data_IF_480183048793
#
_entry.id   IF_480183048793
#
_cell.length_a   1.000
_cell.length_b   1.000
_cell.length_c   1.000
_cell.angle_alpha   90.00
_cell.angle_beta   90.00
_cell.angle_gamma   90.00
#
_symmetry.space_group_name_H-M   'P 1'
#
loop_
_entity.id
_entity.type
_entity.pdbx_description
1 polymer ?
#
# COMPACT_ATOMS: atom_id res chain seq x y z
N UNK A 1 -38.68 -4.21 -10.08
CA UNK A 1 -38.55 -4.32 -8.00
C UNK A 1 -37.48 -4.84 -7.64
N UNK A 2 -36.70 -4.07 -6.84
CA UNK A 2 -35.44 -5.18 -6.21
C UNK A 2 -34.27 -4.29 -6.67
N UNK A 3 -34.14 -3.90 -7.29
CA UNK A 3 -32.43 -3.37 -8.15
C UNK A 3 -32.46 -2.18 -6.94
N UNK A 4 -32.95 -1.62 -6.06
CA UNK A 4 -32.35 -0.43 -5.23
C UNK A 4 -31.92 -1.17 -4.14
N UNK A 5 -32.63 -2.15 -3.70
CA UNK A 5 -31.57 -2.57 -2.64
C UNK A 5 -30.36 -3.55 -2.71
N UNK A 6 -30.26 -4.01 -4.31
CA UNK A 6 -28.96 -4.52 -5.09
C UNK A 6 -28.26 -3.25 -5.26
N UNK A 7 -28.36 -2.11 -5.33
CA UNK A 7 -27.70 -0.80 -5.89
C UNK A 7 -27.37 -0.14 -4.55
N UNK A 8 -27.91 -0.34 -3.22
CA UNK A 8 -27.50 -0.47 -1.68
C UNK A 8 -26.00 -0.53 -1.71
N UNK A 9 -26.24 -2.33 -1.65
CA UNK A 9 -25.15 -3.03 -1.56
C UNK A 9 -24.03 -3.01 -2.38
N UNK A 10 -24.19 -2.23 -3.51
CA UNK A 10 -22.78 -1.47 -4.18
C UNK A 10 -22.38 -0.67 -3.94
N UNK A 11 -23.46 0.26 -3.41
CA UNK A 11 -23.01 1.91 -2.65
C UNK A 11 -21.83 1.03 -1.22
N UNK A 12 -22.71 -0.06 -0.66
CA UNK A 12 -22.41 -0.30 0.85
C UNK A 12 -20.62 -0.96 0.40
N UNK A 13 -20.66 -1.55 -0.53
CA UNK A 13 -19.43 -2.19 -1.19
C UNK A 13 -18.29 -1.18 -1.28
N UNK A 14 -18.54 -0.52 -2.61
CA UNK A 14 -18.08 0.60 -3.08
C UNK A 14 -17.56 1.43 -1.97
N UNK A 15 -18.37 1.88 -0.53
CA UNK A 15 -17.86 2.95 0.38
C UNK A 15 -16.62 1.84 1.58
N UNK A 16 -16.66 1.00 1.44
CA UNK A 16 -15.66 0.31 2.56
C UNK A 16 -14.49 0.18 1.83
N UNK A 17 -14.62 0.02 -0.17
CA UNK A 17 -13.11 0.31 -1.00
C UNK A 17 -12.56 1.65 -0.28
N UNK A 18 -12.90 2.73 -0.60
CA UNK A 18 -12.71 3.66 -0.58
C UNK A 18 -12.60 4.16 0.93
N UNK A 19 -13.09 3.90 2.09
CA UNK A 19 -12.45 3.92 3.15
C UNK A 19 -11.15 3.51 3.56
N UNK A 20 -11.26 1.98 3.31
CA UNK A 20 -10.18 1.51 2.97
C UNK A 20 -8.58 2.61 2.69
N UNK A 21 -9.08 3.28 1.44
CA UNK A 21 -8.22 4.04 0.99
C UNK A 21 -7.65 5.28 1.81
N UNK A 22 -8.80 5.88 2.85
CA UNK A 22 -8.35 6.85 3.46
C UNK A 22 -7.40 6.67 4.75
N UNK A 23 -7.94 5.36 5.46
CA UNK A 23 -7.61 5.22 6.33
C UNK A 23 -6.39 4.94 6.27
N UNK A 24 -5.85 3.72 5.17
CA UNK A 24 -4.70 3.34 4.70
C UNK A 24 -3.60 4.31 3.98
N UNK A 25 -4.05 5.93 3.91
CA UNK A 25 -2.87 7.26 3.49
C UNK A 25 -2.61 7.61 4.41
N UNK A 26 -3.33 7.37 6.16
CA UNK A 26 -2.37 7.65 7.26
C UNK A 26 -1.28 6.69 8.00
N UNK A 27 -1.66 5.29 7.38
CA UNK A 27 -0.71 4.21 8.28
C UNK A 27 0.48 4.94 7.37
N UNK A 28 1.69 5.22 7.89
CA UNK A 28 3.25 5.15 7.66
C UNK A 28 4.22 3.87 7.31
N UNK A 29 3.51 2.94 8.18
CA UNK A 29 4.34 1.87 7.80
C UNK A 29 3.90 1.26 6.17
N UNK A 30 4.41 1.26 5.22
CA UNK A 30 4.17 0.95 4.09
C UNK A 30 4.49 -0.74 3.78
N UNK A 31 4.27 -1.53 4.69
CA UNK A 31 4.92 -2.90 4.48
C UNK A 31 3.34 -3.67 4.01
N UNK A 32 3.38 -4.55 2.80
CA UNK A 32 2.39 -5.25 2.10
C UNK A 32 0.51 -5.07 2.98
N UNK A 33 0.34 -4.24 2.55
CA UNK A 33 -1.25 -3.75 2.34
C UNK A 33 -1.64 -4.43 4.13
N UNK A 34 -2.28 -3.45 4.47
CA UNK A 34 -2.51 -3.62 5.89
C UNK A 34 -4.10 -4.45 5.84
N UNK A 35 -3.33 -5.68 6.05
CA UNK A 35 -4.51 -7.16 5.52
C UNK A 35 -5.81 -7.63 6.50
N UNK A 36 -5.36 -7.08 7.66
CA UNK A 36 -6.30 -6.57 8.82
C UNK A 36 -7.37 -5.81 8.55
N UNK A 37 -7.22 -4.79 8.30
CA UNK A 37 -7.96 -3.68 7.99
C UNK A 37 -8.99 -3.83 6.62
N UNK A 38 -8.14 -3.99 5.57
CA UNK A 38 -8.87 -4.52 4.71
C UNK A 38 -9.84 -5.58 5.00
N UNK A 39 -9.65 -6.78 5.57
CA UNK A 39 -10.42 -8.18 6.21
C UNK A 39 -11.38 -7.03 7.15
N UNK A 40 -11.25 -6.63 7.81
CA UNK A 40 -12.34 -5.92 8.90
C UNK A 40 -13.57 -5.07 7.94
N UNK A 41 -13.02 -4.14 7.22
CA UNK A 41 -13.91 -3.41 6.49
C UNK A 41 -14.59 -4.60 5.36
N UNK A 42 -14.32 -5.55 4.69
CA UNK A 42 -14.88 -6.30 3.81
C UNK A 42 -15.69 -7.30 4.75
N UNK A 43 -15.42 -7.88 6.21
CA UNK A 43 -16.38 -8.20 7.06
C UNK A 43 -17.71 -7.52 6.95
N UNK A 44 -17.42 -6.07 7.36
CA UNK A 44 -18.73 -5.11 7.30
C UNK A 44 -19.26 -5.26 6.39
N UNK A 45 -18.81 -4.71 5.09
CA UNK A 45 -19.57 -5.19 4.07
C UNK A 45 -20.01 -6.35 3.59
N UNK A 46 -19.26 -7.41 4.21
CA UNK A 46 -20.06 -8.95 4.44
C UNK A 46 -21.76 -9.21 5.01
N UNK A 47 -21.89 -8.25 6.32
CA UNK A 47 -22.36 -8.21 7.00
C UNK A 47 -23.61 -7.44 7.02
N UNK A 48 -23.41 -6.06 6.25
CA UNK A 48 -24.58 -5.05 6.00
C UNK A 48 -25.16 -6.08 4.05
N UNK A 49 -24.33 -6.49 3.73
CA UNK A 49 -25.23 -7.18 2.29
C UNK A 49 -25.53 -8.09 3.08
N UNK A 50 -26.15 -8.55 3.87
CA UNK A 50 -26.94 -10.03 4.26
C UNK A 50 -27.71 -9.45 5.27
N UNK A 51 -27.63 -8.15 5.62
CA UNK A 51 -28.31 -7.72 6.89
C UNK A 51 -29.69 -7.14 5.62
N UNK A 52 -29.31 -6.67 5.04
CA UNK A 52 -30.19 -5.89 3.81
C UNK A 52 -30.20 -6.82 2.53
N UNK A 53 -30.59 -8.03 2.77
CA UNK A 53 -31.00 -8.53 1.30
C UNK A 53 -32.11 -8.66 0.87
N UNK A 54 -32.51 -8.86 -0.45
CA UNK A 54 -33.35 -8.78 -1.48
C UNK A 54 -34.61 -9.98 -1.36
N UNK A 55 -35.66 -9.67 -1.42
CA UNK A 55 -36.14 -10.77 -1.21
C UNK A 55 -37.80 -10.96 -2.25
N UNK A 56 -37.77 -11.87 -3.30
CA UNK A 56 -38.60 -12.00 -4.56
C UNK A 56 -39.76 -13.34 -4.60
N UNK A 57 -39.51 -13.14 -3.49
CA UNK A 57 -41.01 -14.62 -3.11
C UNK A 57 -40.52 -15.61 -2.55
N UNK A 58 -40.95 -17.14 -2.11
CA UNK A 58 -40.81 -18.05 -1.21
C UNK A 58 -38.95 -17.98 -1.31
N UNK A 59 -38.45 -17.82 0.40
CA UNK A 59 -37.49 -19.39 1.21
C UNK A 59 -35.97 -18.30 0.49
N UNK A 60 -35.92 -17.69 -0.55
CA UNK A 60 -34.34 -17.64 -1.50
C UNK A 60 -34.00 -15.94 -1.01
N UNK A 61 -32.88 -15.72 -0.61
CA UNK A 61 -32.36 -14.40 -0.07
C UNK A 61 -31.24 -13.81 -1.48
N UNK A 62 -31.06 -12.69 -2.18
CA UNK A 62 -30.36 -12.54 -3.34
C UNK A 62 -29.91 -11.23 -2.59
N UNK A 63 -28.35 -10.95 -2.70
CA UNK A 63 -27.63 -9.99 -2.10
C UNK A 63 -26.34 -10.14 -2.77
N UNK A 64 -25.59 -8.97 -2.73
CA UNK A 64 -23.72 -8.90 -3.31
C UNK A 64 -22.91 -9.74 -2.65
N UNK A 65 -23.00 -9.79 -1.16
CA UNK A 65 -22.00 -10.95 -0.22
C UNK A 65 -20.56 -11.23 -0.81
N UNK A 66 -21.04 -12.27 -2.26
CA UNK A 66 -20.01 -12.73 -2.89
C UNK A 66 -18.99 -11.99 -3.35
N UNK A 67 -19.25 -10.25 -3.63
CA UNK A 67 -17.92 -9.91 -4.05
C UNK A 67 -17.08 -9.10 -2.65
N UNK A 68 -17.21 -8.85 -1.71
CA UNK A 68 -16.33 -8.70 -0.69
C UNK A 68 -15.48 -10.36 0.11
N UNK A 69 -16.38 -10.83 -0.06
CA UNK A 69 -15.41 -12.60 -0.09
C UNK A 69 -14.49 -12.79 -1.49
N UNK A 70 -14.96 -12.54 -2.45
CA UNK A 70 -13.80 -12.53 -3.94
C UNK A 70 -12.43 -11.84 -3.62
N UNK A 71 -12.76 -10.54 -3.14
CA UNK A 71 -11.77 -8.96 -3.24
C UNK A 71 -11.16 -10.06 -1.81
N UNK A 72 -11.31 -10.57 -0.88
CA UNK A 72 -10.27 -11.05 0.25
C UNK A 72 -9.50 -11.81 -0.25
N UNK A 73 -10.40 -12.88 -1.05
CA UNK A 73 -9.37 -14.14 -1.86
C UNK A 73 -8.52 -13.62 -2.82
N UNK A 74 -8.52 -12.38 -3.30
CA UNK A 74 -7.63 -11.83 -4.29
C UNK A 74 -6.89 -11.21 -3.90
N UNK A 75 -7.31 -10.39 -2.63
CA UNK A 75 -5.81 -9.24 -2.08
C UNK A 75 -5.04 -9.63 -0.94
N UNK A 76 -6.01 -10.52 -0.17
CA UNK A 76 -5.55 -10.73 1.27
C UNK A 76 -4.72 -12.28 1.60
N UNK A 77 -4.22 -12.37 2.74
CA UNK A 77 -3.34 -13.40 3.08
C UNK A 77 -4.03 -14.96 3.34
N UNK A 78 -3.34 -15.47 3.19
CA UNK A 78 -4.22 -17.13 3.75
C UNK A 78 -5.16 -16.80 5.12
N UNK A 79 -4.38 -15.92 6.06
CA UNK A 79 -4.73 -15.87 7.16
C UNK A 79 -6.32 -15.39 7.43
N UNK A 80 -6.65 -14.25 6.41
CA UNK A 80 -7.79 -13.31 6.26
C UNK A 80 -8.92 -14.19 5.59
N UNK A 81 -8.21 -15.01 4.96
CA UNK A 81 -9.36 -15.71 3.92
C UNK A 81 -9.77 -16.75 4.72
N UNK A 82 -9.43 -17.34 5.87
CA UNK A 82 -9.64 -17.80 6.71
C UNK A 82 -10.71 -17.57 7.74
N UNK A 83 -10.46 -16.06 8.02
CA UNK A 83 -11.54 -15.52 9.31
C UNK A 83 -12.77 -14.76 8.86
N UNK A 84 -12.20 -14.55 7.28
CA UNK A 84 -13.61 -13.83 6.30
C UNK A 84 -14.35 -15.16 6.06
N UNK A 85 -14.12 -16.65 5.97
CA UNK A 85 -14.75 -17.87 5.97
C UNK A 85 -15.44 -17.99 6.90
N UNK A 86 -14.79 -18.63 8.33
CA UNK A 86 -15.32 -18.47 9.77
C UNK A 86 -16.78 -17.20 9.59
N UNK A 87 -16.24 -15.92 9.41
CA UNK A 87 -17.16 -14.94 9.67
C UNK A 87 -18.77 -14.99 9.32
N UNK A 88 -18.25 -15.46 7.53
CA UNK A 88 -19.45 -15.36 6.50
C UNK A 88 -20.12 -16.76 7.00
N UNK A 89 -19.45 -18.15 7.00
CA UNK A 89 -20.04 -19.27 7.45
C UNK A 89 -21.22 -18.82 8.83
N UNK A 90 -20.58 -18.54 10.29
CA UNK A 90 -21.15 -18.27 11.65
C UNK A 90 -22.11 -17.32 11.55
N UNK A 91 -21.96 -15.63 10.29
CA UNK A 91 -23.22 -15.10 10.38
C UNK A 91 -24.28 -15.82 9.46
N UNK A 92 -24.12 -16.81 8.58
CA UNK A 92 -25.12 -17.12 7.76
C UNK A 92 -25.84 -18.72 7.99
N UNK A 93 -24.87 -18.89 9.27
CA UNK A 93 -26.27 -20.10 10.75
C UNK A 93 -26.83 -19.64 10.98
N UNK A 94 -26.34 -18.23 11.86
CA UNK A 94 -27.23 -17.41 12.57
C UNK A 94 -28.66 -17.16 11.83
N UNK A 95 -28.55 -16.52 10.65
CA UNK A 95 -29.59 -15.99 9.85
C UNK A 95 -30.63 -17.14 9.34
N UNK A 96 -30.19 -18.26 9.28
CA UNK A 96 -31.36 -19.82 9.38
C UNK A 96 -31.73 -19.95 7.63
N UNK A 97 -32.34 -20.69 7.29
CA UNK A 97 -33.33 -20.62 6.05
C UNK A 97 -32.84 -21.75 5.61
N UNK A 98 -32.94 -22.57 3.96
CA UNK A 98 -32.92 -23.52 2.98
C UNK A 98 -31.63 -23.37 2.60
N UNK A 99 -31.02 -22.16 2.77
CA UNK A 99 -30.09 -21.64 2.24
C UNK A 99 -28.68 -21.65 2.66
N UNK A 100 -28.80 -22.47 3.81
CA UNK A 100 -27.61 -22.77 4.45
C UNK A 100 -26.37 -23.99 4.02
N UNK A 101 -27.26 -24.77 3.53
CA UNK A 101 -26.47 -26.21 2.53
C UNK A 101 -25.52 -25.95 1.26
N UNK A 102 -26.39 -24.78 0.65
CA UNK A 102 -25.72 -24.32 -0.83
C UNK A 102 -24.62 -23.25 -0.56
N UNK A 103 -24.73 -22.61 0.51
CA UNK A 103 -23.70 -21.54 1.01
C UNK A 103 -22.44 -22.16 1.41
N UNK A 104 -22.47 -23.54 1.95
CA UNK A 104 -21.30 -23.86 2.20
C UNK A 104 -20.47 -24.61 1.24
N UNK A 105 -21.54 -25.34 0.44
CA UNK A 105 -21.07 -25.69 -0.96
C UNK A 105 -20.18 -24.93 -1.76
N UNK A 106 -21.06 -23.75 -1.75
CA UNK A 106 -20.30 -22.46 -3.04
C UNK A 106 -18.83 -21.71 -2.19
N UNK A 107 -19.06 -22.02 -0.43
CA UNK A 107 -17.62 -21.50 0.16
C UNK A 107 -16.34 -22.48 -0.51
N UNK A 108 -16.83 -23.47 0.04
CA UNK A 108 -15.59 -24.40 -0.29
C UNK A 108 -15.21 -24.71 -1.90
N UNK A 109 -16.29 -24.58 -3.36
CA UNK A 109 -15.61 -24.27 -4.33
C UNK A 109 -14.69 -22.76 -4.94
N UNK A 110 -15.43 -21.95 -4.25
CA UNK A 110 -14.35 -20.63 -4.19
C UNK A 110 -12.91 -20.82 -3.53
N UNK A 111 -12.82 -21.26 -2.55
CA UNK A 111 -11.98 -21.73 -2.08
C UNK A 111 -10.87 -22.35 -2.24
N UNK A 112 -11.43 -23.33 -2.97
CA UNK A 112 -10.63 -24.62 -3.57
C UNK A 112 -9.86 -23.53 -5.20
N UNK A 113 -10.98 -23.34 -6.15
CA UNK A 113 -10.46 -22.68 -7.30
C UNK A 113 -9.56 -21.38 -6.57
N UNK A 114 -9.47 -20.42 -5.56
CA UNK A 114 -8.79 -19.38 -5.48
C UNK A 114 -7.19 -20.08 -5.01
N UNK A 115 -7.64 -21.13 -4.31
CA UNK A 115 -6.20 -22.11 -3.57
C UNK A 115 -5.99 -22.34 -4.74
N UNK A 116 -5.71 -23.13 -6.03
CA UNK A 116 -5.69 -23.55 -7.21
C UNK A 116 -4.85 -22.48 -7.88
N UNK A 117 -5.77 -21.19 -8.41
CA UNK A 117 -5.15 -20.26 -9.51
C UNK A 117 -3.81 -19.93 -8.33
N UNK A 118 -3.75 -19.79 -7.00
CA UNK A 118 -2.97 -19.02 -6.32
C UNK A 118 -1.58 -19.39 -6.60
N UNK A 119 -2.07 -21.20 -6.71
CA UNK A 119 -0.58 -22.09 -6.69
C UNK A 119 -0.51 -22.11 -8.27
N UNK A 120 -1.52 -22.10 -9.20
CA UNK A 120 -0.69 -22.12 -10.54
C UNK A 120 -0.20 -21.41 -11.42
N UNK A 121 -0.74 -20.19 -11.05
CA UNK A 121 -0.53 -18.72 -11.75
C UNK A 121 -0.15 -17.31 -10.57
N UNK A 122 0.57 -16.58 -10.81
CA UNK A 122 1.43 -15.56 -10.34
C UNK A 122 0.31 -14.60 -10.28
N UNK A 123 -0.14 -14.17 -9.08
CA UNK A 123 -1.49 -13.31 -9.25
C UNK A 123 -1.03 -11.79 -9.07
N UNK A 124 0.23 -11.53 -9.38
CA UNK A 124 0.74 -10.13 -10.04
C UNK A 124 0.23 -9.77 -10.55
N UNK A 125 -0.52 -9.78 -12.16
CA UNK A 125 -0.69 -9.38 -13.61
C UNK A 125 -2.15 -9.11 -13.15
N UNK A 126 -2.89 -8.06 -13.38
CA UNK A 126 -3.72 -7.15 -13.02
C UNK A 126 -4.91 -8.26 -14.03
N UNK A 127 -4.37 -8.29 -15.03
CA UNK A 127 -5.43 -9.27 -16.40
C UNK A 127 -5.63 -10.69 -15.44
N UNK A 128 -5.26 -11.26 -14.93
CA UNK A 128 -5.27 -12.26 -14.48
C UNK A 128 -6.32 -12.45 -13.37
N UNK A 129 -6.14 -11.45 -12.31
CA UNK A 129 -6.87 -10.83 -11.29
C UNK A 129 -8.33 -10.78 -11.99
N UNK A 130 -8.56 -9.65 -12.84
CA UNK A 130 -9.73 -9.72 -13.88
C UNK A 130 -10.33 -10.87 -13.87
N UNK A 131 -9.68 -11.46 -14.77
CA UNK A 131 -10.49 -12.95 -15.11
C UNK A 131 -10.56 -14.49 -14.19
N UNK A 132 -9.78 -14.20 -13.47
CA UNK A 132 -10.28 -15.18 -11.77
C UNK A 132 -11.55 -14.69 -11.31
N UNK A 133 -11.57 -12.93 -10.99
CA UNK A 133 -12.45 -12.44 -10.51
C UNK A 133 -14.35 -12.49 -11.13
N UNK A 134 -14.08 -12.25 -12.51
CA UNK A 134 -15.13 -12.64 -13.19
C UNK A 134 -15.49 -14.14 -13.37
N UNK A 135 -14.68 -14.98 -13.55
CA UNK A 135 -14.54 -16.53 -12.96
C UNK A 135 -15.55 -16.85 -11.92
N UNK A 136 -15.21 -16.67 -10.94
CA UNK A 136 -15.35 -16.76 -9.64
C UNK A 136 -16.72 -16.08 -9.21
N UNK A 137 -17.73 -14.82 -9.81
CA UNK A 137 -18.56 -14.40 -9.66
C UNK A 137 -19.73 -14.73 -10.91
N UNK A 138 -19.18 -15.42 -11.49
CA UNK A 138 -20.19 -15.96 -12.68
C UNK A 138 -20.88 -17.23 -11.97
N UNK A 139 -19.92 -18.01 -11.33
CA UNK A 139 -19.73 -19.83 -10.55
C UNK A 139 -21.15 -19.01 -9.36
N UNK A 140 -20.32 -18.21 -9.00
CA UNK A 140 -21.60 -17.94 -8.02
C UNK A 140 -22.87 -17.71 -8.45
N UNK A 141 -23.10 -16.43 -8.95
CA UNK A 141 -24.48 -16.14 -9.15
C UNK A 141 -25.05 -16.97 -9.64
N UNK A 142 -24.48 -17.82 -11.03
CA UNK A 142 -25.24 -19.03 -11.45
C UNK A 142 -25.55 -20.06 -10.66
N UNK A 143 -24.60 -20.79 -9.78
CA UNK A 143 -24.89 -21.40 -8.85
C UNK A 143 -26.18 -21.09 -7.90
N UNK A 144 -26.22 -19.90 -7.46
CA UNK A 144 -27.47 -19.08 -6.71
C UNK A 144 -28.68 -18.99 -7.59
N UNK A 145 -28.58 -18.86 -9.00
CA UNK A 145 -30.17 -18.55 -9.84
C UNK A 145 -30.84 -19.68 -9.99
N UNK A 146 -29.95 -20.97 -10.10
CA UNK A 146 -29.94 -22.59 -10.27
C UNK A 146 -30.75 -23.17 -8.91
N UNK A 147 -30.26 -22.72 -7.97
CA UNK A 147 -30.74 -23.13 -6.91
C UNK A 147 -32.17 -22.31 -6.16
N UNK A 148 -32.13 -21.03 -6.88
CA UNK A 148 -33.02 -20.34 -6.73
C UNK A 148 -34.70 -21.09 -7.40
N UNK A 149 -34.27 -21.05 -8.80
CA UNK A 149 -34.93 -21.51 -9.68
C UNK A 149 -35.77 -23.05 -9.25
N UNK A 150 -34.92 -23.99 -8.80
CA UNK A 150 -34.83 -25.37 -7.97
C UNK A 150 -35.86 -25.06 -7.42
N UNK A 151 -35.35 -24.44 -5.76
CA UNK A 151 -36.64 -24.05 -5.10
C UNK A 151 -37.84 -23.89 -5.37
N UNK A 152 -38.51 -22.87 -6.33
CA UNK A 152 -39.21 -22.36 -6.50
C UNK A 152 -40.13 -23.85 -7.54
N UNK A 153 -39.60 -24.17 -8.10
CA UNK A 153 -39.95 -25.41 -8.65
C UNK A 153 -40.90 -26.42 -7.63
N UNK A 154 -39.82 -26.25 -6.98
CA UNK A 154 -40.05 -27.23 -5.46
C UNK A 154 -41.32 -27.19 -4.41
N UNK A 155 -41.50 -25.44 -4.39
CA UNK A 155 -42.40 -25.07 -3.89
C UNK A 155 -43.93 -25.09 -4.71
N UNK A 156 -43.86 -25.24 -5.87
CA UNK A 156 -44.94 -25.65 -6.66
C UNK A 156 -45.69 -23.97 -7.13
N UNK A 157 -43.92 -23.35 -6.86
CA UNK A 157 -44.76 -21.87 -7.82
C UNK A 157 -44.19 -21.42 -9.16
N UNK A 158 -45.03 -20.81 -10.32
CA UNK A 158 -44.64 -20.78 -11.45
C UNK A 158 -43.58 -19.78 -12.05
N UNK A 159 -42.83 -19.82 -12.74
CA UNK A 159 -41.53 -18.95 -13.59
C UNK A 159 -42.26 -18.16 -13.56
N UNK A 160 -42.75 -16.98 -13.25
CA UNK A 160 -42.56 -15.86 -13.74
C UNK A 160 -42.37 -14.91 -14.82
N UNK A 161 -42.35 -14.70 -15.62
CA UNK A 161 -41.41 -13.45 -16.47
C UNK A 161 -40.54 -12.74 -15.27
N UNK A 162 -41.13 -11.99 -14.23
CA UNK A 162 -40.69 -11.11 -13.38
C UNK A 162 -39.47 -12.00 -12.37
N UNK A 163 -39.02 -13.08 -12.60
CA UNK A 163 -38.37 -13.69 -12.15
C UNK A 163 -37.00 -14.06 -12.47
N UNK A 164 -37.52 -14.16 -13.76
CA UNK A 164 -36.15 -14.14 -15.22
C UNK A 164 -36.02 -12.79 -15.14
N UNK A 165 -36.63 -12.01 -15.09
CA UNK A 165 -35.59 -10.34 -15.91
C UNK A 165 -34.99 -9.79 -14.15
N UNK A 166 -35.54 -10.20 -13.24
CA UNK A 166 -34.92 -10.25 -12.11
C UNK A 166 -33.32 -10.85 -11.79
N UNK A 167 -33.25 -12.08 -12.41
CA UNK A 167 -31.68 -12.65 -12.48
C UNK A 167 -31.00 -12.64 -13.65
N UNK A 168 -31.62 -11.77 -14.67
CA UNK A 168 -30.83 -11.16 -15.49
C UNK A 168 -30.17 -10.15 -14.48
N UNK A 169 -31.10 -8.94 -14.32
CA UNK A 169 -30.49 -8.10 -13.60
C UNK A 169 -29.42 -8.05 -12.54
N UNK A 170 -29.61 -9.45 -11.71
CA UNK A 170 -28.67 -9.33 -10.58
C UNK A 170 -27.61 -10.36 -11.32
N UNK A 171 -26.90 -10.74 -12.35
CA UNK A 171 -26.30 -11.06 -12.50
C UNK A 171 -25.54 -9.76 -13.97
N UNK A 172 -26.24 -9.09 -14.00
CA UNK A 172 -25.81 -7.92 -14.80
C UNK A 172 -24.65 -7.43 -13.25
N UNK A 173 -25.58 -6.66 -12.14
CA UNK A 173 -25.17 -6.07 -11.12
C UNK A 173 -24.06 -6.47 -10.56
N UNK A 174 -24.19 -7.97 -10.30
CA UNK A 174 -22.57 -8.42 -9.87
C UNK A 174 -21.41 -8.74 -10.45
N UNK A 175 -21.74 -8.72 -12.01
CA UNK A 175 -20.29 -8.62 -12.72
C UNK A 175 -19.57 -6.90 -13.09
N UNK A 176 -20.56 -6.04 -12.83
CA UNK A 176 -20.24 -4.64 -12.88
C UNK A 176 -19.97 -4.35 -11.78
N UNK A 177 -20.12 -4.75 -10.43
CA UNK A 177 -19.36 -4.25 -9.57
C UNK A 177 -18.28 -4.68 -8.54
N UNK A 178 -18.32 -6.12 -9.27
CA UNK A 178 -17.07 -7.00 -9.25
C UNK A 178 -15.57 -5.75 -10.22
N UNK A 179 -16.17 -5.96 -11.36
CA UNK A 179 -15.26 -5.32 -12.17
C UNK A 179 -14.90 -3.85 -11.75
N UNK A 180 -15.94 -3.02 -11.30
CA UNK A 180 -15.95 -1.81 -10.77
C UNK A 180 -14.97 -1.95 -9.78
N UNK A 181 -14.77 -2.57 -8.46
CA UNK A 181 -14.11 -3.34 -7.34
C UNK A 181 -12.76 -3.07 -7.19
N UNK A 182 -12.58 -4.57 -8.45
CA UNK A 182 -11.30 -4.63 -8.95
C UNK A 182 -10.32 -3.72 -9.68
N UNK A 183 -11.28 -2.68 -10.42
CA UNK A 183 -10.79 -1.98 -11.34
C UNK A 183 -9.78 -0.65 -10.46
N UNK A 184 -11.23 -0.15 -9.11
CA UNK A 184 -10.66 0.63 -8.04
C UNK A 184 -9.58 0.21 -7.41
N UNK A 185 -9.26 -1.07 -6.71
CA UNK A 185 -8.46 -1.51 -6.02
C UNK A 185 -7.01 -1.50 -6.68
N UNK A 186 -7.02 -2.13 -8.01
CA UNK A 186 -5.55 -1.80 -8.78
C UNK A 186 -5.32 -0.39 -9.12
N UNK A 187 -6.08 0.71 -9.22
CA UNK A 187 -5.86 1.55 -9.58
C UNK A 187 -5.45 2.51 -8.93
N UNK A 188 -5.88 1.81 -7.61
CA UNK A 188 -5.29 2.62 -5.96
C UNK A 188 -3.73 1.85 -5.79
N UNK A 189 -3.58 0.42 -6.13
CA UNK A 189 -1.74 -0.23 -6.12
C UNK A 189 -1.26 0.78 -7.10
N UNK A 190 -1.77 0.78 -7.83
CA UNK A 190 -0.88 1.35 -9.64
C UNK A 190 -0.23 3.13 -9.00
N UNK A 191 -1.49 3.54 -8.40
CA UNK A 191 -1.56 5.15 -8.14
C UNK A 191 -0.31 4.78 -7.23
N UNK A 192 -0.42 4.48 -6.19
CA UNK A 192 0.96 4.47 -4.55
C UNK A 192 2.32 3.85 -5.30
N UNK A 193 2.13 2.53 -6.19
CA UNK A 193 3.72 2.19 -7.02
C UNK A 193 4.01 3.43 -7.50
N UNK A 194 3.24 3.92 -8.28
CA UNK A 194 4.02 5.26 -8.97
C UNK A 194 4.54 6.47 -7.82
N UNK A 195 3.52 6.41 -6.87
CA UNK A 195 4.11 7.53 -6.05
C UNK A 195 5.40 7.20 -5.34
N UNK A 196 5.35 6.32 -4.93
CA UNK A 196 6.67 5.43 -4.62
C UNK A 196 7.64 5.63 -5.52
N UNK A 197 7.88 5.17 -6.79
CA UNK A 197 8.68 5.21 -7.61
C UNK A 197 9.67 6.84 -8.00
N UNK A 198 8.06 7.72 -7.79
CA UNK A 198 9.06 9.74 -8.34
C UNK A 198 8.97 9.82 -6.90
N UNK A 199 9.01 9.51 -5.26
CA UNK A 199 10.03 10.08 -4.12
C UNK A 199 11.09 9.67 -4.81
N UNK A 200 11.48 7.99 -5.10
CA UNK A 200 12.73 7.43 -5.29
C UNK A 200 13.82 7.84 -6.24
N UNK A 201 12.95 8.36 -7.35
CA UNK A 201 13.43 9.36 -8.52
C UNK A 201 13.90 10.71 -7.98
N UNK A 202 13.17 11.24 -7.37
CA UNK A 202 13.26 12.66 -6.45
C UNK A 202 14.94 12.36 -6.00
N UNK A 203 14.72 11.68 -4.87
CA UNK A 203 16.30 11.38 -4.03
C UNK A 203 17.29 11.04 -5.02
N UNK A 204 17.23 10.59 -6.08
CA UNK A 204 17.78 9.54 -6.68
C UNK A 204 18.56 10.65 -7.94
N UNK A 205 17.86 11.81 -8.05
CA UNK A 205 17.87 13.58 -8.87
C UNK A 205 18.80 13.77 -7.94
N UNK A 206 18.51 14.25 -6.87
CA UNK A 206 18.80 15.25 -5.80
C UNK A 206 20.26 14.78 -6.14
N UNK A 207 20.30 12.95 -5.62
CA UNK A 207 21.72 12.85 -5.42
C UNK A 207 22.84 12.94 -6.35
N UNK A 208 22.19 12.95 -7.76
CA UNK A 208 23.07 12.91 -9.00
C UNK A 208 23.32 14.41 -9.21
N UNK A 209 22.85 15.50 -8.91
CA UNK A 209 22.77 17.01 -8.90
C UNK A 209 23.99 17.55 -7.83
N UNK A 210 23.54 16.58 -6.83
CA UNK A 210 25.01 16.89 -5.74
C UNK A 210 26.33 16.42 -5.98
N UNK A 211 26.22 14.98 -6.73
CA UNK A 211 27.17 14.40 -6.98
C UNK A 211 28.11 15.26 -8.06
N UNK A 212 27.57 15.67 -9.20
CA UNK A 212 28.20 16.25 -10.18
C UNK A 212 28.49 17.82 -9.03
N UNK A 213 27.66 19.00 -8.35
CA UNK A 213 28.90 19.71 -7.59
C UNK A 213 29.91 19.45 -6.71
N UNK A 214 29.41 18.39 -6.08
CA UNK A 214 31.04 17.45 -5.73
C UNK A 214 32.02 17.21 -6.68
N UNK A 215 32.02 16.54 -7.60
CA UNK A 215 32.77 16.56 -8.37
C UNK A 215 33.35 17.73 -8.89
N UNK A 216 32.84 18.37 -9.23
CA UNK A 216 33.40 20.35 -9.71
C UNK A 216 34.67 20.04 -8.09
N UNK A 217 33.73 20.49 -7.01
CA UNK A 217 33.93 21.08 -5.90
C UNK A 217 35.17 20.09 -5.41
N UNK A 218 35.73 18.96 -5.34
CA UNK A 218 36.67 18.16 -5.75
C UNK A 218 38.23 18.45 -6.74
N UNK A 219 37.43 18.67 -7.87
CA UNK A 219 38.50 18.79 -8.54
C UNK A 219 39.27 20.07 -8.84
N UNK A 220 38.84 21.17 -8.05
CA UNK A 220 39.54 22.22 -7.82
C UNK A 220 40.44 22.35 -7.21
N UNK A 221 40.29 21.61 -5.77
CA UNK A 221 42.00 21.53 -5.06
C UNK A 221 42.55 20.76 -5.51
N UNK A 222 41.86 19.46 -5.87
CA UNK A 222 43.06 18.31 -6.70
C UNK A 222 43.77 19.06 -8.03
N UNK A 223 43.51 20.04 -8.32
CA UNK A 223 43.74 20.74 -9.60
C UNK A 223 45.18 21.30 -9.25
N UNK A 224 45.00 22.08 -7.92
CA UNK A 224 46.10 22.90 -7.03
C UNK A 224 46.91 22.01 -6.66
N UNK A 225 46.54 20.84 -6.14
CA UNK A 225 47.38 20.05 -5.75
C UNK A 225 48.69 19.81 -6.99
N UNK A 226 47.51 19.07 -8.06
CA UNK A 226 48.67 18.56 -9.17
C UNK A 226 49.24 19.36 -9.59
N UNK A 227 48.91 20.80 -9.15
CA UNK A 227 50.11 22.25 -10.00
C UNK A 227 51.27 22.09 -9.09
N UNK A 228 50.69 22.39 -7.59
CA UNK A 228 52.19 22.09 -7.11
C UNK A 228 53.17 20.71 -7.06
N UNK A 229 52.46 19.98 -7.09
CA UNK A 229 52.85 18.82 -7.60
C UNK A 229 53.74 18.84 -8.26
N UNK A 230 54.00 19.60 -9.91
CA UNK A 230 54.47 19.83 -10.46
C UNK A 230 55.53 20.87 -10.75
N UNK A 231 55.04 21.59 -10.01
CA UNK A 231 56.05 23.11 -9.28
C UNK A 231 57.58 22.24 -8.84
N UNK A 232 57.00 21.58 -7.78
CA UNK A 232 57.83 20.51 -6.50
C UNK A 232 59.06 19.82 -7.23
N UNK A 233 58.52 19.37 -8.32
CA UNK A 233 59.23 18.55 -9.54
C UNK A 233 60.21 19.60 -10.30
N UNK A 234 59.96 21.06 -10.39
CA UNK A 234 61.37 21.55 -11.18
C UNK A 234 62.57 22.01 -10.03
N UNK A 235 63.80 21.34 -10.85
CA UNK A 235 64.84 20.99 -10.85
C UNK A 235 65.43 22.21 -9.89
N UNK A 236 64.78 23.34 -9.78
CA UNK A 236 65.26 24.71 -9.30
C UNK A 236 64.66 25.85 -8.32
N UNK A 237 63.37 25.09 -7.83
CA UNK A 237 62.69 25.55 -6.47
C UNK A 237 63.38 25.71 -5.06
N UNK A 238 63.74 26.87 -4.46
CA UNK A 238 64.48 27.29 -2.98
C UNK A 238 63.79 26.11 -1.82
N UNK A 239 64.37 25.65 -0.77
CA UNK A 239 64.14 24.67 -0.26
C UNK A 239 62.39 25.65 0.44
N UNK A 240 62.53 27.00 1.27
CA UNK A 240 61.59 27.71 1.54
C UNK A 240 60.55 27.59 0.61
N UNK A 241 60.65 27.10 -0.94
CA UNK A 241 59.35 27.15 -1.53
C UNK A 241 58.69 25.87 -1.65
N UNK A 242 59.73 24.93 -1.33
CA UNK A 242 59.31 23.57 -1.54
C UNK A 242 58.15 23.73 0.10
N UNK A 243 58.46 24.14 1.13
CA UNK A 243 57.72 23.95 2.34
C UNK A 243 56.50 24.64 1.82
N UNK A 244 56.33 26.17 1.24
CA UNK A 244 55.43 26.20 1.15
C UNK A 244 54.29 25.88 0.32
N UNK A 245 55.21 25.22 -1.10
CA UNK A 245 53.81 24.26 -1.65
C UNK A 245 53.21 22.73 -1.19
N UNK A 246 54.08 22.30 -0.08
CA UNK A 246 53.44 21.52 0.71
C UNK A 246 52.85 21.41 1.40
N UNK A 247 53.12 22.87 2.16
CA UNK A 247 52.12 23.00 3.21
C UNK A 247 50.52 23.50 2.04
N UNK A 248 50.49 24.12 1.35
CA UNK A 248 49.80 24.66 0.50
C UNK A 248 48.22 23.10 -0.15
N UNK A 249 49.19 22.31 -0.46
CA UNK A 249 49.07 20.76 -0.98
C UNK A 249 47.80 19.94 0.55
N UNK A 250 48.57 20.16 1.57
CA UNK A 250 48.31 19.89 2.60
C UNK A 250 46.72 20.27 3.19
N UNK A 251 46.40 21.59 3.02
CA UNK A 251 45.50 22.31 2.95
C UNK A 251 44.20 21.94 2.21
N UNK A 252 44.59 21.88 0.55
CA UNK A 252 43.38 21.15 -0.03
C UNK A 252 43.43 19.89 -0.12
N UNK A 253 43.92 18.78 0.86
CA UNK A 253 44.00 17.83 0.87
C UNK A 253 42.75 17.60 1.77
N UNK A 254 42.95 18.68 2.95
CA UNK A 254 41.95 18.41 3.97
C UNK A 254 40.64 19.41 3.57
N UNK A 255 40.99 20.05 2.56
CA UNK A 255 39.50 20.44 1.89
C UNK A 255 38.42 19.85 0.76
N UNK A 256 39.59 18.65 -0.17
CA UNK A 256 38.95 17.56 -0.47
C UNK A 256 37.92 16.36 0.64
N UNK A 257 38.60 16.34 1.97
CA UNK A 257 38.37 15.21 2.98
C UNK A 257 37.18 15.92 3.50
N UNK A 258 36.72 16.89 3.82
CA UNK A 258 36.07 17.66 4.78
C UNK A 258 34.92 17.82 3.64
N UNK A 259 34.91 18.02 2.02
CA UNK A 259 33.88 18.29 1.31
C UNK A 259 32.68 16.44 1.05
N UNK A 260 33.97 15.44 0.82
CA UNK A 260 33.62 14.14 0.83
C UNK A 260 32.78 13.73 2.39
N UNK A 261 33.53 14.15 3.45
CA UNK A 261 33.13 13.75 4.72
C UNK A 261 31.13 14.55 5.06
N UNK A 262 31.33 15.88 4.67
CA UNK A 262 29.99 16.32 4.86
C UNK A 262 28.81 15.70 3.82
N UNK A 263 29.59 15.31 2.53
CA UNK A 263 28.55 14.70 1.38
C UNK A 263 28.25 13.48 1.75
N UNK A 264 29.05 12.22 2.66
CA UNK A 264 28.85 10.92 3.09
C UNK A 264 27.52 11.36 4.04
N UNK A 265 27.50 12.81 4.63
CA UNK A 265 26.81 12.73 6.41
C UNK A 265 25.01 12.48 5.42
N UNK A 266 25.28 13.45 4.20
CA UNK A 266 24.12 13.14 3.95
C UNK A 266 23.40 12.02 2.99
N UNK A 267 24.06 11.18 2.76
CA UNK A 267 23.66 10.17 2.23
C UNK A 267 23.48 8.45 2.68
N UNK A 268 23.95 8.57 4.06
CA UNK A 268 23.74 7.59 5.17
C UNK A 268 22.23 7.43 5.27
N UNK A 269 22.08 6.00 5.24
CA UNK A 269 20.37 6.19 5.58
C UNK A 269 20.63 6.48 7.30
N UNK A 270 19.42 7.21 7.30
CA UNK A 270 18.98 7.37 8.45
C UNK A 270 18.15 6.44 9.16
N UNK A 271 18.30 4.96 10.23
CA UNK A 271 18.21 4.31 10.06
C UNK A 271 17.69 4.36 11.54
N UNK A 272 16.15 5.70 11.65
CA UNK A 272 15.62 6.35 12.81
C UNK A 272 15.05 5.36 13.40
N UNK A 273 15.31 4.31 14.17
CA UNK A 273 14.42 3.81 15.43
C UNK A 273 13.80 5.10 16.16
N UNK A 274 12.17 5.02 16.04
CA UNK A 274 11.42 5.90 16.36
C UNK A 274 11.31 5.79 18.08
N UNK A 275 12.52 6.67 18.71
CA UNK A 275 12.30 6.38 20.38
C UNK A 275 11.73 7.65 20.95
N UNK A 276 11.35 7.40 21.75
CA UNK A 276 10.57 8.57 23.21
C UNK A 276 12.20 9.57 23.45
N UNK A 277 12.30 11.00 22.91
CA UNK A 277 13.18 11.63 22.85
C UNK A 277 12.89 12.81 24.12
N UNK A 278 13.24 13.04 25.02
CA UNK A 278 13.54 13.90 25.88
C UNK A 278 13.97 15.39 25.22
N UNK A 279 13.35 16.27 24.54
CA UNK A 279 13.40 17.49 24.24
C UNK A 279 14.54 18.55 25.18
N UNK A 280 14.21 18.72 26.34
CA UNK A 280 14.97 19.31 27.28
C UNK A 280 16.31 18.44 27.58
N UNK A 281 16.36 17.44 27.43
CA UNK A 281 18.15 16.86 27.66
C UNK A 281 18.45 16.89 26.01
N UNK A 282 17.98 17.17 25.23
CA UNK A 282 18.61 17.68 23.67
C UNK A 282 19.52 18.87 23.55
N UNK A 283 18.45 20.06 24.06
CA UNK A 283 18.48 21.18 23.91
C UNK A 283 19.65 21.51 25.03
N UNK A 284 20.14 20.89 26.40
CA UNK A 284 20.97 20.73 27.16
C UNK A 284 22.49 20.42 26.61
N UNK A 285 22.16 19.26 25.62
CA UNK A 285 23.17 18.84 25.18
C UNK A 285 24.23 19.61 23.65
N UNK A 286 23.05 20.17 23.63
CA UNK A 286 22.88 21.05 22.03
C UNK A 286 24.19 22.39 22.31
N UNK A 287 23.16 22.94 23.75
CA UNK A 287 23.79 24.06 24.61
C UNK A 287 25.24 24.10 24.65
N UNK A 288 24.97 23.37 25.58
CA UNK A 288 26.81 22.71 26.24
C UNK A 288 27.94 22.18 24.80
N UNK A 289 27.21 21.81 23.77
CA UNK A 289 27.68 21.39 22.87
C UNK A 289 29.11 22.93 22.27
N UNK A 290 27.89 23.57 22.26
CA UNK A 290 27.90 25.26 21.19
C UNK A 290 28.65 26.45 22.28
N UNK A 291 28.78 26.10 23.61
CA UNK A 291 28.82 27.12 24.56
C UNK A 291 30.34 27.47 24.44
N UNK A 292 31.37 26.74 24.01
CA UNK A 292 32.67 27.48 23.74
C UNK A 292 32.47 28.51 22.39
N UNK A 293 32.01 28.01 21.85
CA UNK A 293 31.87 28.68 20.54
C UNK A 293 31.21 30.20 20.49
N UNK A 294 29.77 30.14 21.60
CA UNK A 294 29.31 31.76 22.01
C UNK A 294 29.97 32.24 22.60
N UNK A 295 30.95 31.62 23.62
CA UNK A 295 31.75 32.37 24.73
C UNK A 295 33.10 33.12 23.87
N UNK A 296 33.13 33.15 22.78
CA UNK A 296 34.29 33.02 21.72
C UNK A 296 33.88 34.28 21.12
N UNK A 297 32.37 34.03 20.68
CA UNK A 297 31.49 35.39 20.07
C UNK A 297 31.06 36.00 20.61
N UNK A 298 31.34 35.99 22.48
CA UNK A 298 30.31 36.98 23.41
C UNK A 298 29.06 36.86 22.79
N UNK A 299 28.22 35.77 23.10
CA UNK A 299 26.59 35.49 22.57
C UNK A 299 26.26 35.19 23.62
N UNK A 300 25.18 34.94 24.44
CA UNK A 300 24.72 34.78 25.09
C UNK A 300 23.42 33.39 24.64
N UNK A 301 23.59 32.42 25.10
CA UNK A 301 22.20 31.30 24.80
C UNK A 301 21.10 31.25 25.84
N UNK A 302 20.25 31.72 25.78
CA UNK A 302 18.97 32.01 26.36
C UNK A 302 18.09 30.76 26.58
N UNK A 303 17.42 29.79 27.04
CA UNK A 303 16.94 28.99 26.97
C UNK A 303 15.48 29.14 27.85
N UNK A 304 14.30 29.02 27.19
CA UNK A 304 12.84 29.20 27.43
C UNK A 304 12.36 28.28 27.69
N UNK A 305 11.92 27.40 28.81
CA UNK A 305 11.38 26.44 29.00
C UNK A 305 10.21 26.89 29.19
N UNK A 306 9.02 26.30 28.15
CA UNK A 306 7.71 26.11 28.39
C UNK A 306 7.28 25.03 29.07
#
# INVERSE_FOLDING_TARGET
MGISTLLLNTFIIIICILSYHVFWLEFKEKTTCNNMLFSILSSIAIIFCMTFPFHLHVGFIYDLRFIPIILVFLYGNTKNIIFIGILYLSYRFYLGGNGVLPSFIIFTIIFGITMLFRYLLPMYIKEKKVLLSLLLILVCTTSLSICGIVTQINTGGKIDSTLIEFLLNYIVINIFTVLLSVYLIEGMIEKYKMEEKLQRAEKFYIASELAASIAHEIHNPLTTVHGFTQLLNEKHASKLSQDQYLEIMLIEMQQIQSTINNYLSLTKPQNTLKEKIDINHILNQVKDTISPLALSYKVEIKQNST
#
